data_IF_209310743828
#
_entry.id   IF_209310743828
#
_cell.length_a   1.000
_cell.length_b   1.000
_cell.length_c   1.000
_cell.angle_alpha   90.00
_cell.angle_beta   90.00
_cell.angle_gamma   90.00
#
_symmetry.space_group_name_H-M   'P 1'
#
loop_
_entity.id
_entity.type
_entity.pdbx_description
1 polymer ?
#
# COMPACT_ATOMS: atom_id res chain seq x y z
N UNK A 1 -10.56 3.78 25.45
CA UNK A 1 -10.71 2.24 24.64
C UNK A 1 -10.04 2.34 23.39
N UNK A 2 -10.05 3.51 22.51
CA UNK A 2 -9.70 3.24 21.17
C UNK A 2 -7.83 3.11 20.90
N UNK A 3 -7.18 3.66 22.08
CA UNK A 3 -5.91 2.78 22.52
C UNK A 3 -5.78 1.96 23.16
N UNK A 4 -6.64 1.57 24.22
CA UNK A 4 -6.27 0.27 25.09
C UNK A 4 -6.98 -0.96 25.05
N UNK A 5 -8.14 -1.19 23.85
CA UNK A 5 -9.49 -1.99 23.68
C UNK A 5 -10.67 -1.72 24.73
N UNK A 6 -11.02 -2.07 24.11
CA UNK A 6 -12.82 -2.25 24.87
C UNK A 6 -13.30 -3.58 25.87
N UNK A 7 -12.97 -3.10 26.81
CA UNK A 7 -13.43 -4.35 27.82
C UNK A 7 -14.29 -4.50 28.26
N UNK A 8 -14.66 -5.78 28.35
CA UNK A 8 -16.33 -6.66 28.67
C UNK A 8 -16.67 -5.81 30.23
N UNK A 9 -15.87 -5.51 31.20
CA UNK A 9 -16.56 -4.97 32.04
C UNK A 9 -15.45 -3.86 32.64
N UNK A 10 -15.87 -2.69 32.48
CA UNK A 10 -14.90 -1.43 32.56
C UNK A 10 -14.22 -1.16 34.08
N UNK A 11 -15.21 -1.66 35.04
CA UNK A 11 -14.41 -2.25 36.78
C UNK A 11 -13.87 -3.27 36.84
N UNK A 12 -13.91 -4.08 35.70
CA UNK A 12 -12.95 -5.81 36.10
C UNK A 12 -12.26 -6.07 34.80
N UNK A 13 -11.25 -5.50 35.36
CA UNK A 13 -9.99 -5.95 33.71
C UNK A 13 -9.97 -7.63 33.91
N UNK A 14 -10.07 -8.61 34.74
CA UNK A 14 -9.83 -9.80 34.62
C UNK A 14 -10.94 -10.89 33.75
N UNK A 15 -11.72 -9.94 33.34
CA UNK A 15 -12.72 -10.57 32.08
C UNK A 15 -12.09 -10.21 30.38
N UNK A 16 -10.95 -9.30 30.50
CA UNK A 16 -10.21 -9.05 29.14
C UNK A 16 -11.45 -8.03 28.37
N UNK A 17 -10.65 -8.49 27.03
CA UNK A 17 -11.64 -7.26 25.65
C UNK A 17 -12.50 -7.87 25.44
N UNK A 18 -13.45 -7.22 25.08
CA UNK A 18 -15.37 -7.77 24.23
C UNK A 18 -14.26 -8.18 22.68
N UNK A 19 -15.54 -8.75 22.13
CA UNK A 19 -14.92 -9.29 21.12
C UNK A 19 -16.40 -9.21 20.20
N UNK A 20 -15.93 -8.76 18.45
CA UNK A 20 -17.34 -8.42 17.89
C UNK A 20 -17.80 -10.21 17.31
N UNK A 21 -18.97 -9.67 16.19
CA UNK A 21 -19.59 -10.23 15.69
C UNK A 21 -18.98 -11.42 15.10
N UNK A 22 -17.53 -10.92 14.55
CA UNK A 22 -16.55 -12.49 13.66
C UNK A 22 -15.36 -12.89 15.20
N UNK A 23 -15.80 -13.11 16.14
CA UNK A 23 -14.95 -13.45 17.28
C UNK A 23 -13.58 -12.65 17.15
N UNK A 24 -13.57 -11.56 16.83
CA UNK A 24 -12.20 -10.69 16.76
C UNK A 24 -12.44 -9.61 18.26
N UNK A 25 -11.05 -9.83 18.96
CA UNK A 25 -10.89 -9.34 20.23
C UNK A 25 -10.50 -7.78 19.62
N UNK A 26 -10.99 -6.87 20.27
CA UNK A 26 -11.38 -5.53 20.58
C UNK A 26 -10.15 -4.61 21.17
N UNK A 27 -8.61 -4.85 20.95
CA UNK A 27 -7.75 -4.35 21.12
C UNK A 27 -6.99 -2.80 21.42
N UNK A 28 -7.81 -2.02 20.59
CA UNK A 28 -7.74 -0.84 20.18
C UNK A 28 -6.38 -0.72 19.71
N UNK A 29 -5.97 0.17 19.68
CA UNK A 29 -4.51 0.62 18.72
C UNK A 29 -3.37 -0.06 18.90
N UNK A 30 -2.86 -0.90 17.73
CA UNK A 30 -1.88 -1.73 18.22
C UNK A 30 -0.39 -1.34 18.24
N UNK A 31 -0.64 0.11 17.97
CA UNK A 31 0.84 0.82 18.59
C UNK A 31 1.05 1.27 19.99
N UNK A 32 -0.25 0.87 20.42
CA UNK A 32 -0.28 2.03 21.99
C UNK A 32 -0.89 3.66 21.76
N UNK A 33 -0.95 4.47 20.38
CA UNK A 33 -0.58 5.35 20.17
C UNK A 33 -2.06 6.88 21.07
N UNK A 34 -1.35 7.53 21.58
CA UNK A 34 -2.11 8.63 22.21
C UNK A 34 -3.27 9.23 21.65
N UNK A 35 -4.05 8.57 21.34
CA UNK A 35 -5.15 8.64 20.40
C UNK A 35 -5.69 10.00 21.16
N UNK A 36 -6.17 10.20 22.40
CA UNK A 36 -7.21 11.20 23.24
C UNK A 36 -6.59 12.31 23.30
N UNK A 37 -5.02 12.85 23.30
CA UNK A 37 -3.97 13.57 23.40
C UNK A 37 -4.22 14.06 22.22
N UNK A 38 -3.68 13.43 21.40
CA UNK A 38 -4.03 13.95 19.50
C UNK A 38 -4.77 14.49 18.92
N UNK A 39 -6.43 13.68 19.80
CA UNK A 39 -7.37 14.19 19.41
C UNK A 39 -7.96 15.75 20.42
N UNK A 40 -7.72 15.64 20.88
CA UNK A 40 -7.99 17.13 22.26
C UNK A 40 -7.37 17.83 21.78
N UNK A 41 -5.80 17.80 20.93
CA UNK A 41 -4.66 19.02 20.72
C UNK A 41 -5.33 19.16 19.28
N UNK A 42 -5.75 18.05 18.36
CA UNK A 42 -6.57 18.52 16.88
C UNK A 42 -7.83 19.59 17.23
N UNK A 43 -8.78 19.11 18.19
CA UNK A 43 -10.14 20.02 18.45
C UNK A 43 -9.65 21.25 19.16
N UNK A 44 -8.12 21.82 19.33
CA UNK A 44 -8.16 23.05 19.52
C UNK A 44 -7.78 23.83 18.42
N UNK A 45 -6.97 23.06 17.60
CA UNK A 45 -6.24 23.52 16.30
C UNK A 45 -4.91 23.44 16.58
N UNK A 46 -4.00 22.91 17.46
CA UNK A 46 -2.82 22.58 17.35
C UNK A 46 -2.09 21.36 16.73
N UNK A 47 -2.08 21.69 15.33
CA UNK A 47 -1.90 20.64 14.23
C UNK A 47 -0.69 20.12 14.48
N UNK A 48 0.41 21.00 14.65
CA UNK A 48 1.61 20.51 14.57
C UNK A 48 2.08 19.97 16.46
N UNK A 49 0.84 20.04 17.29
CA UNK A 49 1.51 19.39 18.37
C UNK A 49 0.87 18.01 18.40
N UNK A 50 -0.63 17.68 17.44
CA UNK A 50 -1.54 17.04 17.75
C UNK A 50 -0.16 15.62 16.47
N UNK A 51 0.52 16.15 15.79
CA UNK A 51 1.32 15.28 14.99
C UNK A 51 2.61 15.13 15.87
N UNK A 52 3.58 16.13 16.59
CA UNK A 52 4.24 15.49 17.69
C UNK A 52 3.82 14.34 18.56
N UNK A 53 2.38 14.13 19.00
CA UNK A 53 1.93 13.31 19.79
C UNK A 53 1.85 12.02 18.68
N UNK A 54 1.04 12.39 17.72
CA UNK A 54 1.07 11.07 16.55
C UNK A 54 2.90 10.29 16.58
N UNK A 55 3.47 11.36 16.50
CA UNK A 55 4.76 10.37 16.56
C UNK A 55 5.61 10.09 17.69
N UNK A 56 5.05 10.24 18.76
CA UNK A 56 5.72 9.73 19.90
C UNK A 56 5.64 8.19 19.82
N UNK A 57 4.54 7.61 18.79
CA UNK A 57 4.20 5.79 19.60
C UNK A 57 4.66 5.68 18.20
N UNK A 58 4.15 6.34 16.91
CA UNK A 58 3.97 6.05 15.28
C UNK A 58 4.77 6.79 14.51
N UNK A 59 6.34 6.93 14.56
CA UNK A 59 7.16 8.06 13.88
C UNK A 59 6.43 7.88 12.45
N UNK A 60 6.54 6.86 11.73
CA UNK A 60 6.21 6.31 10.44
C UNK A 60 4.44 6.67 10.31
N UNK A 61 3.47 7.37 10.81
CA UNK A 61 2.33 7.21 10.81
C UNK A 61 2.08 7.77 8.91
N UNK A 62 2.34 8.44 7.77
CA UNK A 62 2.71 8.35 6.65
C UNK A 62 2.14 6.77 6.08
N UNK A 63 2.42 5.46 6.94
CA UNK A 63 2.61 4.45 6.23
C UNK A 63 0.49 3.84 7.06
N UNK A 64 0.04 4.83 8.34
CA UNK A 64 -1.12 3.99 9.01
C UNK A 64 -2.36 5.31 8.55
N UNK A 65 -3.28 5.38 9.27
CA UNK A 65 -4.25 6.05 9.06
C UNK A 65 -5.32 5.48 8.04
N UNK A 66 -5.98 6.50 7.51
CA UNK A 66 -7.31 6.83 6.90
C UNK A 66 -7.21 5.22 5.64
N UNK A 67 -8.20 4.50 5.70
CA UNK A 67 -8.46 3.56 4.86
C UNK A 67 -6.83 2.18 4.95
N UNK A 68 -6.01 2.31 5.91
CA UNK A 68 -5.24 1.53 6.20
C UNK A 68 -5.67 1.05 7.58
N UNK A 69 -5.69 1.39 8.80
CA UNK A 69 -5.70 0.44 10.20
C UNK A 69 -7.15 1.49 10.22
N UNK A 70 -7.76 0.34 11.53
CA UNK A 70 -8.98 0.81 11.78
C UNK A 70 -9.40 0.33 13.26
N UNK A 71 -8.47 -0.52 13.78
CA UNK A 71 -8.67 -1.27 15.09
C UNK A 71 -9.28 -0.56 15.87
N UNK A 72 -8.58 0.75 16.31
CA UNK A 72 -9.03 1.83 17.35
C UNK A 72 -10.33 2.83 16.97
N UNK A 73 -10.56 2.64 15.74
CA UNK A 73 -12.37 2.50 15.62
C UNK A 73 -13.49 1.57 16.04
N UNK A 74 -12.90 0.27 15.50
CA UNK A 74 -13.64 -0.72 16.26
C UNK A 74 -13.54 -1.04 17.71
N UNK A 75 -12.52 -0.85 18.34
CA UNK A 75 -12.58 -0.53 19.97
C UNK A 75 -13.12 1.33 20.03
N UNK A 76 -13.62 1.91 19.68
CA UNK A 76 -14.89 3.25 20.17
C UNK A 76 -15.47 2.98 21.38
N UNK A 77 -15.80 3.88 21.93
CA UNK A 77 -16.02 4.06 23.18
C UNK A 77 -17.82 4.16 22.48
N UNK A 78 -17.67 4.98 21.20
CA UNK A 78 -19.31 5.36 21.01
C UNK A 78 -19.69 3.90 19.87
N UNK A 79 -19.95 2.59 20.29
CA UNK A 79 -20.44 1.47 19.86
C UNK A 79 -21.80 1.41 19.61
N UNK A 80 -22.65 2.22 19.98
CA UNK A 80 -23.93 2.42 19.64
C UNK A 80 -24.06 3.55 18.60
N UNK A 81 -23.15 3.81 18.01
CA UNK A 81 -23.66 5.50 17.18
C UNK A 81 -21.95 5.39 16.26
N UNK A 82 -21.93 6.67 15.54
CA UNK A 82 -20.98 6.18 14.72
C UNK A 82 -19.90 5.93 15.08
N UNK A 83 -18.79 5.35 14.98
CA UNK A 83 -17.37 5.44 16.15
C UNK A 83 -16.66 6.59 15.25
N UNK A 84 -15.46 7.22 16.05
CA UNK A 84 -14.79 8.07 15.63
C UNK A 84 -13.86 7.84 14.66
N UNK A 85 -13.65 8.34 13.58
CA UNK A 85 -12.78 7.74 12.40
C UNK A 85 -11.35 8.13 12.88
N UNK A 86 -10.96 7.74 13.96
CA UNK A 86 -9.41 8.07 14.38
C UNK A 86 -8.06 8.02 13.27
N UNK A 87 -8.00 7.04 11.79
CA UNK A 87 -6.97 7.08 10.88
C UNK A 87 -7.69 8.37 10.01
N UNK A 88 -8.78 8.55 10.13
CA UNK A 88 -8.88 10.26 9.52
C UNK A 88 -8.59 11.29 9.93
N UNK A 89 -8.70 11.03 11.06
CA UNK A 89 -8.05 12.63 11.90
C UNK A 89 -6.30 12.31 11.57
N UNK A 90 -5.92 10.82 12.13
CA UNK A 90 -4.53 11.00 11.71
C UNK A 90 -3.89 11.81 10.54
N UNK A 91 -4.32 10.99 9.41
CA UNK A 91 -4.36 11.00 8.28
C UNK A 91 -4.47 12.73 7.77
N UNK A 92 -5.23 13.29 8.13
CA UNK A 92 -5.59 14.78 8.24
C UNK A 92 -4.42 15.35 8.88
N UNK A 93 -4.36 15.55 10.36
CA UNK A 93 -2.92 15.90 11.14
C UNK A 93 -1.80 16.02 9.96
N UNK A 94 -1.38 14.69 9.51
CA UNK A 94 -0.14 14.57 8.78
C UNK A 94 0.05 15.37 7.72
N UNK A 95 -1.24 15.57 6.64
CA UNK A 95 -1.42 15.76 5.93
C UNK A 95 -1.63 17.62 5.52
N UNK A 96 -2.20 18.29 7.09
CA UNK A 96 -2.34 19.23 6.81
C UNK A 96 -0.57 19.66 7.49
N UNK A 97 -0.12 19.37 7.83
CA UNK A 97 1.56 19.97 7.92
C UNK A 97 2.23 19.38 6.56
N UNK A 98 2.03 18.62 6.13
CA UNK A 98 2.98 18.54 4.71
C UNK A 98 2.13 19.36 4.03
N UNK A 99 1.95 20.05 4.03
CA UNK A 99 1.13 20.93 2.58
C UNK A 99 1.24 22.27 3.55
N UNK A 100 1.88 22.61 4.42
CA UNK A 100 2.68 23.89 4.32
C UNK A 100 3.75 24.21 4.26
N UNK A 101 4.31 25.37 3.74
CA UNK A 101 5.67 25.51 3.24
C UNK A 101 6.92 24.72 4.11
N UNK A 102 7.75 23.91 3.86
CA UNK A 102 8.54 23.32 4.81
C UNK A 102 8.33 22.07 5.35
N UNK A 103 6.71 21.61 5.35
CA UNK A 103 5.84 20.20 5.24
C UNK A 103 7.02 19.77 5.91
N UNK A 104 7.64 19.10 5.03
CA UNK A 104 8.65 18.26 5.07
C UNK A 104 9.04 18.04 6.09
N UNK A 105 10.03 19.43 5.80
CA UNK A 105 11.36 19.53 6.99
C UNK A 105 10.35 19.31 8.31
N UNK A 106 8.89 19.65 8.61
CA UNK A 106 9.03 19.92 10.15
C UNK A 106 8.48 18.26 10.25
N UNK A 107 8.13 17.34 9.47
CA UNK A 107 7.88 16.00 9.81
C UNK A 107 9.31 15.92 9.98
N UNK A 108 9.89 15.74 9.43
CA UNK A 108 11.65 15.43 9.20
C UNK A 108 12.49 15.46 10.34
N UNK A 109 12.26 17.04 10.77
CA UNK A 109 12.66 17.21 12.19
C UNK A 109 11.85 16.15 13.73
N UNK A 110 10.77 16.10 13.16
CA UNK A 110 10.22 15.69 14.39
C UNK A 110 10.42 13.93 14.23
N UNK A 111 11.10 13.11 13.30
CA UNK A 111 11.07 12.06 12.88
C UNK A 111 12.46 12.25 13.67
N UNK A 112 13.57 12.57 13.61
CA UNK A 112 15.17 12.78 14.35
C UNK A 112 15.22 13.42 15.47
N UNK A 113 14.01 13.94 16.00
CA UNK A 113 14.15 14.92 17.26
C UNK A 113 12.21 15.11 17.48
N UNK A 114 11.94 14.76 18.23
CA UNK A 114 10.63 14.39 18.96
C UNK A 114 10.45 14.75 20.37
N UNK A 115 10.70 15.66 21.28
CA UNK A 115 10.92 16.38 22.63
C UNK A 115 9.87 15.71 23.05
N UNK A 116 8.51 14.99 22.92
CA UNK A 116 7.45 14.18 23.94
C UNK A 116 7.69 12.79 23.93
N UNK A 117 8.62 12.46 23.13
CA UNK A 117 9.58 10.83 23.65
C UNK A 117 9.59 11.01 24.95
N UNK A 118 9.94 9.77 25.61
CA UNK A 118 10.62 9.53 26.97
C UNK A 118 11.73 8.76 26.38
N UNK A 119 12.52 8.53 25.46
CA UNK A 119 13.47 7.76 25.17
C UNK A 119 13.85 7.86 23.26
N UNK A 120 14.60 7.85 23.46
CA UNK A 120 15.10 8.02 21.51
C UNK A 120 14.22 9.46 20.96
N UNK A 121 14.21 10.49 21.77
CA UNK A 121 13.91 12.26 21.40
C UNK A 121 15.06 12.08 20.52
N UNK A 122 15.87 12.09 20.52
CA UNK A 122 17.21 12.56 19.29
C UNK A 122 17.74 11.33 18.94
N UNK A 123 18.15 11.75 17.84
CA UNK A 123 18.97 10.75 17.35
C UNK A 123 20.50 10.28 18.22
N UNK A 124 20.65 9.06 18.36
CA UNK A 124 21.75 8.84 19.21
C UNK A 124 23.56 8.88 18.43
N UNK A 125 24.36 9.00 19.43
CA UNK A 125 25.33 8.78 18.98
C UNK A 125 26.10 8.01 17.82
N UNK A 126 27.01 7.67 17.16
CA UNK A 126 27.21 6.25 16.04
C UNK A 126 27.95 5.55 17.51
N UNK A 127 27.02 4.53 16.99
CA UNK A 127 27.07 2.68 17.68
C UNK A 127 27.98 2.40 16.40
N UNK A 128 28.68 1.36 17.02
CA UNK A 128 29.36 -0.03 16.82
C UNK A 128 28.11 -0.88 16.02
N UNK A 129 28.26 -1.21 15.06
CA UNK A 129 27.24 -2.66 14.55
C UNK A 129 26.60 -1.82 13.60
N UNK A 130 26.45 -3.21 12.65
CA UNK A 130 26.06 -2.72 10.80
C UNK A 130 25.01 -3.78 10.78
N UNK A 131 23.73 -4.14 10.88
CA UNK A 131 22.22 -4.59 10.61
C UNK A 131 21.60 -4.75 9.25
N UNK A 132 21.78 -5.70 8.67
CA UNK A 132 21.43 -6.15 7.31
C UNK A 132 19.71 -6.12 7.85
N UNK A 133 18.77 -5.60 7.05
CA UNK A 133 17.63 -6.31 7.27
C UNK A 133 16.76 -6.35 6.05
N UNK A 134 16.98 -7.54 5.79
CA UNK A 134 16.07 -8.26 4.63
C UNK A 134 14.49 -8.27 4.61
N UNK A 135 13.92 -7.42 3.89
CA UNK A 135 12.31 -7.05 3.54
C UNK A 135 12.32 -5.64 4.06
N UNK A 136 12.00 -4.50 2.55
CA UNK A 136 11.36 -3.71 3.01
C UNK A 136 10.39 -2.59 3.55
N UNK A 137 9.45 -3.65 3.61
CA UNK A 137 8.11 -3.30 3.89
C UNK A 137 7.66 -2.83 5.08
N UNK A 138 6.60 -2.83 6.06
CA UNK A 138 5.94 -1.57 6.54
C UNK A 138 7.16 -2.27 8.43
N UNK A 139 7.04 -3.62 8.55
CA UNK A 139 8.28 -3.80 9.95
C UNK A 139 9.59 -3.87 9.33
N UNK A 140 10.38 -3.89 8.14
CA UNK A 140 11.38 -3.34 7.43
C UNK A 140 12.08 -2.10 8.04
N UNK A 141 11.16 -0.77 7.41
CA UNK A 141 11.42 0.40 7.84
C UNK A 141 11.35 0.83 8.97
N UNK A 142 9.98 -0.02 9.14
CA UNK A 142 9.65 0.57 10.84
C UNK A 142 11.31 0.21 11.85
N UNK A 143 11.82 -0.96 11.63
CA UNK A 143 12.92 -1.44 12.32
C UNK A 143 13.73 -0.80 11.78
N UNK A 144 14.51 -0.36 10.97
CA UNK A 144 14.87 0.43 9.60
C UNK A 144 15.55 1.92 10.82
N UNK A 145 14.14 2.56 10.90
CA UNK A 145 14.14 3.39 11.51
C UNK A 145 14.37 3.42 13.05
N UNK A 146 13.92 2.46 13.51
CA UNK A 146 14.18 2.59 14.96
C UNK A 146 15.68 2.51 15.45
N UNK A 147 16.58 1.61 14.21
CA UNK A 147 17.77 1.22 14.35
C UNK A 147 18.51 2.28 14.37
N UNK A 148 18.14 3.30 13.27
CA UNK A 148 18.61 4.61 12.96
C UNK A 148 19.03 5.83 13.65
N UNK A 149 17.66 5.75 14.57
CA UNK A 149 17.35 6.69 15.67
C UNK A 149 18.91 6.22 17.03
N UNK A 150 18.83 5.20 17.04
CA UNK A 150 20.01 4.25 17.71
C UNK A 150 21.05 4.31 17.75
N UNK A 151 21.47 4.89 16.27
CA UNK A 151 22.80 5.18 16.08
C UNK A 151 23.42 3.79 15.53
N UNK A 152 22.83 2.89 14.79
CA UNK A 152 22.89 1.84 14.07
C UNK A 152 23.40 2.08 12.43
N UNK A 153 24.04 1.54 11.63
CA UNK A 153 24.20 1.71 10.34
C UNK A 153 23.43 0.53 9.98
N UNK A 154 22.65 0.34 9.01
CA UNK A 154 21.48 -0.24 8.61
C UNK A 154 21.42 -0.18 6.85
N UNK A 155 21.75 -1.32 6.21
CA UNK A 155 21.10 -1.91 4.96
C UNK A 155 19.88 -2.51 4.93
N UNK A 156 19.31 -1.92 3.97
CA UNK A 156 17.93 -2.67 3.58
C UNK A 156 18.10 -3.37 2.37
N UNK A 157 17.46 -4.43 2.32
CA UNK A 157 17.57 -5.06 1.21
C UNK A 157 16.40 -5.88 0.97
N UNK A 158 15.60 -5.82 -0.26
CA UNK A 158 14.13 -6.15 -1.09
C UNK A 158 14.53 -6.71 -2.35
N UNK A 159 13.69 -8.07 -2.25
CA UNK A 159 13.81 -8.86 -3.44
C UNK A 159 12.95 -8.14 -4.44
N UNK A 160 12.24 -7.31 -4.37
CA UNK A 160 12.00 -6.31 -5.35
C UNK A 160 12.73 -5.15 -5.57
N UNK A 161 12.82 -5.04 -7.43
CA UNK A 161 13.50 -3.96 -7.42
C UNK A 161 13.29 -2.26 -7.25
N UNK A 162 14.32 -2.02 -6.44
CA UNK A 162 14.00 -1.08 -5.45
C UNK A 162 14.49 0.34 -6.90
N UNK A 163 13.80 1.53 -6.82
CA UNK A 163 14.30 2.40 -7.88
C UNK A 163 14.79 3.37 -7.59
N UNK A 164 16.43 3.41 -8.01
CA UNK A 164 17.27 5.01 -7.13
C UNK A 164 16.09 5.81 -7.36
N UNK A 165 16.40 6.81 -5.82
CA UNK A 165 15.43 7.74 -5.74
C UNK A 165 17.09 9.09 -6.24
N UNK A 166 16.78 10.02 -7.32
CA UNK A 166 17.22 10.93 -7.23
C UNK A 166 18.27 11.86 -6.09
N UNK A 167 19.50 11.50 -6.19
CA UNK A 167 20.54 12.27 -4.69
C UNK A 167 19.99 14.17 -4.51
N UNK A 168 19.72 14.56 -5.42
CA UNK A 168 19.22 16.03 -5.10
C UNK A 168 17.81 15.86 -4.22
N UNK A 169 17.24 15.49 -5.00
CA UNK A 169 15.65 15.26 -4.20
C UNK A 169 15.77 14.48 -3.01
N UNK A 170 16.50 13.97 -1.99
CA UNK A 170 16.83 14.04 -0.45
C UNK A 170 17.50 14.89 -0.18
N UNK A 171 19.35 15.20 -0.48
CA UNK A 171 19.53 15.99 -0.15
C UNK A 171 19.26 17.41 0.12
N UNK A 172 18.68 17.91 -0.90
CA UNK A 172 17.79 19.17 -0.91
C UNK A 172 16.78 19.55 0.28
N UNK A 173 16.47 20.88 1.16
CA UNK A 173 15.29 21.15 1.55
C UNK A 173 14.06 20.97 0.87
N UNK A 174 12.66 20.47 1.12
CA UNK A 174 11.57 20.01 0.28
C UNK A 174 10.58 21.57 1.05
N UNK A 175 10.63 22.13 -0.17
CA UNK A 175 9.50 23.46 0.38
C UNK A 175 8.18 23.25 0.37
N UNK A 176 7.73 22.45 -0.65
CA UNK A 176 6.46 22.35 -0.75
C UNK A 176 5.59 20.40 -0.81
N UNK A 177 5.81 19.87 -0.19
CA UNK A 177 5.12 18.33 -0.36
C UNK A 177 4.38 18.48 -1.99
N UNK A 178 4.01 18.70 -2.35
CA UNK A 178 3.16 18.79 -3.66
C UNK A 178 4.30 18.28 -4.92
N UNK A 179 5.37 19.23 -4.44
CA UNK A 179 6.60 19.04 -5.77
C UNK A 179 6.77 17.53 -5.73
N UNK A 180 6.80 17.08 -4.58
CA UNK A 180 7.34 15.36 -4.32
C UNK A 180 6.07 14.61 -4.65
N UNK A 181 4.88 14.88 -4.80
CA UNK A 181 3.70 14.29 -5.66
C UNK A 181 3.03 13.62 -6.72
N UNK A 182 2.79 12.87 -7.24
CA UNK A 182 2.52 12.63 -8.46
C UNK A 182 0.94 11.78 -8.39
N UNK A 183 0.35 12.38 -9.03
CA UNK A 183 -0.76 11.47 -9.41
C UNK A 183 -0.83 9.59 -9.42
N UNK A 184 -1.28 8.71 -8.81
CA UNK A 184 -1.10 7.63 -8.58
C UNK A 184 -1.03 6.76 -9.88
N UNK A 185 -1.75 7.09 -10.99
CA UNK A 185 -2.24 6.33 -12.20
C UNK A 185 -0.89 7.10 -12.85
N UNK A 186 0.40 7.78 -12.75
CA UNK A 186 1.42 8.58 -13.45
C UNK A 186 2.67 8.42 -12.22
N UNK A 187 2.45 7.75 -10.68
CA UNK A 187 3.85 7.89 -10.27
C UNK A 187 4.09 6.52 -10.70
N UNK A 188 5.62 7.02 -10.71
CA UNK A 188 6.89 5.73 -10.63
C UNK A 188 6.55 5.02 -9.75
N UNK A 189 6.22 3.51 -10.18
CA UNK A 189 6.66 2.54 -9.05
C UNK A 189 8.21 2.28 -8.60
N UNK A 190 8.45 2.58 -7.15
CA UNK A 190 9.39 3.07 -6.12
C UNK A 190 10.39 1.30 -6.01
N UNK A 191 9.18 -0.01 -5.91
CA UNK A 191 9.46 -0.89 -5.47
C UNK A 191 9.90 -1.17 -4.34
N UNK A 192 9.74 0.40 -3.07
CA UNK A 192 9.87 0.17 -2.04
C UNK A 192 8.51 0.51 -1.12
N UNK A 193 8.83 -0.06 0.22
CA UNK A 193 7.26 -0.45 0.98
C UNK A 193 6.84 -1.70 0.92
N UNK A 194 7.42 -2.98 0.75
CA UNK A 194 6.65 -4.01 0.42
C UNK A 194 5.16 -4.08 -0.34
N UNK A 195 4.26 -4.62 0.74
CA UNK A 195 2.91 -4.76 0.62
C UNK A 195 2.29 -3.30 0.37
N UNK A 196 2.70 -2.45 0.84
CA UNK A 196 2.06 -0.78 0.20
C UNK A 196 2.32 -0.17 -1.08
N UNK A 197 3.24 -1.00 -1.20
CA UNK A 197 3.43 -0.41 -3.05
C UNK A 197 2.76 -1.62 -3.50
N UNK A 198 2.60 -2.57 -3.71
CA UNK A 198 2.60 -3.72 -4.42
C UNK A 198 1.13 -4.11 -4.06
N UNK A 199 0.92 -4.43 -3.18
CA UNK A 199 -0.46 -4.55 -2.57
C UNK A 199 -1.97 -3.87 -2.04
N UNK A 200 -1.39 -2.98 -1.74
CA UNK A 200 -2.59 -1.96 -1.52
C UNK A 200 -2.29 -1.14 -2.37
N UNK A 201 -4.00 -1.05 -2.91
CA UNK A 201 -4.25 -0.50 -3.72
C UNK A 201 -4.33 1.01 -3.75
N UNK A 202 -5.54 1.32 -4.90
CA UNK A 202 -5.65 3.43 -4.53
C UNK A 202 -6.45 3.77 -3.30
N UNK A 203 -6.65 2.53 -2.36
CA UNK A 203 -7.40 3.59 -0.93
C UNK A 203 -6.40 3.91 -0.40
N UNK A 204 -5.15 4.01 -0.74
CA UNK A 204 -3.97 4.57 0.19
C UNK A 204 -3.07 5.68 -0.83
N UNK A 205 -2.50 6.69 -0.13
CA UNK A 205 -1.77 7.60 -0.90
C UNK A 205 -0.42 6.98 -0.90
N UNK A 206 -0.11 6.49 -2.33
CA UNK A 206 1.62 5.84 -1.81
C UNK A 206 2.57 7.20 -2.07
N UNK A 207 2.17 8.28 -2.52
CA UNK A 207 3.15 9.58 -2.80
C UNK A 207 3.64 9.29 -0.86
N UNK A 208 3.16 8.79 0.20
CA UNK A 208 3.99 8.68 1.38
C UNK A 208 5.08 7.60 1.51
N UNK A 209 5.16 6.49 0.40
CA UNK A 209 6.82 6.01 0.34
C UNK A 209 7.96 6.86 0.01
N UNK A 210 7.39 7.87 -0.87
CA UNK A 210 8.25 8.80 -1.22
C UNK A 210 8.97 9.79 -0.42
N UNK A 211 7.97 10.22 0.69
CA UNK A 211 8.51 10.64 2.30
C UNK A 211 9.14 9.92 2.61
N UNK A 212 8.96 8.44 2.85
CA UNK A 212 9.47 7.58 3.92
C UNK A 212 10.96 7.41 3.61
N UNK A 213 10.66 7.03 1.93
CA UNK A 213 12.34 6.64 1.63
C UNK A 213 13.07 7.82 1.55
N UNK A 214 12.55 9.05 1.14
CA UNK A 214 13.55 10.51 1.43
C UNK A 214 13.73 10.17 2.71
N UNK A 215 13.37 10.36 3.60
CA UNK A 215 13.48 10.44 5.24
C UNK A 215 14.93 9.38 5.58
N UNK A 216 14.44 8.30 5.35
CA UNK A 216 15.53 7.28 5.76
C UNK A 216 17.12 7.50 4.54
N UNK A 217 16.68 8.10 3.39
CA UNK A 217 18.15 8.21 2.59
C UNK A 217 18.63 9.32 2.87
N UNK A 218 18.16 10.44 3.71
CA UNK A 218 19.06 11.28 4.98
C UNK A 218 19.42 11.23 5.21
N UNK A 219 19.48 9.82 5.87
CA UNK A 219 20.31 9.54 6.91
C UNK A 219 21.60 8.53 6.71
N UNK A 220 22.80 9.54 6.74
CA UNK A 220 24.19 8.81 6.19
C UNK A 220 24.74 7.25 6.51
N UNK A 221 23.95 7.02 7.72
CA UNK A 221 24.18 5.47 7.70
C UNK A 221 22.94 4.26 7.56
N UNK A 222 22.12 4.77 6.35
CA UNK A 222 20.94 3.70 6.06
C UNK A 222 21.40 3.81 4.43
N UNK A 223 21.87 2.97 3.97
CA UNK A 223 21.72 2.55 2.34
C UNK A 223 20.08 1.48 2.51
N UNK A 224 19.73 1.84 1.37
CA UNK A 224 18.87 0.37 0.46
C UNK A 224 18.94 -0.04 -0.79
N UNK A 225 18.96 -1.70 -1.18
CA UNK A 225 19.50 -2.01 -2.56
C UNK A 225 18.07 -3.08 -2.91
N UNK A 226 17.60 -3.02 -3.59
CA UNK A 226 16.45 -3.79 -4.32
C UNK A 226 16.70 -4.99 -5.46
N UNK A 227 16.47 -5.96 -5.73
CA UNK A 227 16.63 -7.33 -6.80
C UNK A 227 17.24 -8.21 -5.87
N UNK A 228 17.55 -8.48 -4.61
CA UNK A 228 18.15 -9.14 -3.49
C UNK A 228 17.05 -10.21 -2.92
N UNK A 229 17.12 -11.29 -3.41
CA UNK A 229 15.93 -12.46 -2.99
C UNK A 229 16.19 -12.89 -2.03
N UNK A 230 16.22 -12.52 -0.74
CA UNK A 230 16.23 -13.31 0.34
C UNK A 230 16.12 -15.16 0.40
N UNK A 231 17.06 -15.92 0.81
CA UNK A 231 16.64 -17.21 0.07
C UNK A 231 17.36 -18.16 -0.95
N UNK A 232 17.47 -16.76 -1.75
CA UNK A 232 18.03 -17.39 -2.82
C UNK A 232 19.14 -16.56 -3.93
N UNK A 233 19.47 -14.67 -3.51
CA UNK A 233 20.60 -14.11 -4.11
C UNK A 233 21.29 -14.28 -3.17
N UNK A 234 20.63 -14.07 -1.87
CA UNK A 234 21.52 -13.75 -0.38
C UNK A 234 20.82 -14.91 0.28
N UNK A 235 21.77 -15.59 1.16
CA UNK A 235 21.43 -16.62 2.28
C UNK A 235 21.79 -15.98 3.78
N UNK A 236 21.50 -16.31 4.74
CA UNK A 236 22.20 -15.92 6.04
C UNK A 236 23.61 -16.44 6.20
N UNK A 237 24.37 -17.10 5.77
CA UNK A 237 25.88 -16.97 5.96
C UNK A 237 26.75 -15.58 5.23
N UNK A 238 25.92 -15.18 3.91
CA UNK A 238 26.34 -14.49 3.18
C UNK A 238 26.40 -12.92 3.87
N UNK A 239 25.17 -12.58 4.64
CA UNK A 239 25.10 -11.71 5.59
C UNK A 239 26.73 -11.62 6.21
N UNK A 240 27.04 -12.94 7.19
CA UNK A 240 28.17 -12.37 8.29
C UNK A 240 29.64 -12.01 7.54
N UNK A 241 29.86 -12.96 6.19
CA UNK A 241 30.58 -12.58 4.96
C UNK A 241 30.99 -11.26 4.57
N UNK A 242 29.65 -10.34 4.49
CA UNK A 242 29.14 -8.89 4.16
C UNK A 242 29.89 -8.74 5.27
N UNK A 243 30.18 -8.48 6.75
CA UNK A 243 30.53 -8.25 7.66
C UNK A 243 29.07 -7.53 8.39
N UNK A 244 28.08 -7.80 8.47
CA UNK A 244 26.78 -7.83 8.78
C UNK A 244 27.12 -8.37 10.31
N UNK A 245 26.66 -7.33 11.63
CA UNK A 245 26.89 -8.04 13.09
C UNK A 245 25.09 -8.23 13.00
N UNK A 246 24.39 -8.34 13.03
CA UNK A 246 22.84 -8.07 12.67
C UNK A 246 22.52 -8.75 11.27
N UNK A 247 21.25 -9.92 11.99
CA UNK A 247 20.05 -9.92 10.03
C UNK A 247 18.87 -10.03 10.43
N UNK A 248 17.97 -9.02 10.65
CA UNK A 248 16.60 -9.47 10.56
C UNK A 248 15.78 -9.10 9.44
N UNK A 249 14.72 -10.19 9.63
CA UNK A 249 14.05 -10.81 8.52
C UNK A 249 12.47 -10.00 8.30
N UNK A 250 12.30 -9.40 7.46
CA UNK A 250 11.09 -8.41 7.50
C UNK A 250 10.42 -8.90 5.73
N UNK A 251 10.92 -10.11 5.74
CA UNK A 251 10.62 -10.38 4.42
C UNK A 251 8.84 -10.39 4.16
N UNK A 252 8.19 -10.81 4.83
CA UNK A 252 6.77 -11.05 5.02
C UNK A 252 6.00 -12.17 4.97
N UNK A 253 5.05 -12.31 4.24
CA UNK A 253 4.35 -13.88 3.75
C UNK A 253 4.28 -13.82 2.27
N UNK A 254 5.11 -14.31 1.92
CA UNK A 254 5.72 -13.80 0.43
C UNK A 254 4.87 -15.20 0.06
N UNK A 255 4.21 -16.38 0.34
CA UNK A 255 3.44 -17.78 -0.10
C UNK A 255 2.32 -17.30 -0.12
N UNK A 256 1.64 -17.71 -1.41
CA UNK A 256 -0.25 -17.77 -1.76
C UNK A 256 -0.69 -19.13 -0.65
N UNK A 257 -1.89 -19.01 -0.19
CA UNK A 257 -1.92 -20.29 -0.01
C UNK A 257 -3.06 -20.57 -1.33
N UNK A 258 -2.94 -21.46 -1.78
CA UNK A 258 -3.18 -21.78 -3.23
C UNK A 258 -4.59 -23.20 -2.50
N UNK A 259 -5.40 -22.93 -3.47
CA UNK A 259 -6.64 -24.01 -3.08
C UNK A 259 -6.51 -25.37 -3.84
N UNK A 260 -6.50 -26.12 -3.10
CA UNK A 260 -6.09 -27.26 -3.91
C UNK A 260 -7.55 -28.16 -4.37
N UNK A 261 -7.79 -27.26 -5.50
CA UNK A 261 -9.04 -27.85 -6.21
C UNK A 261 -8.48 -28.38 -7.53
N UNK A 262 -9.64 -28.88 -8.48
CA UNK A 262 -8.95 -28.78 -9.90
C UNK A 262 -9.40 -28.00 -10.90
N UNK A 263 -8.57 -28.24 -11.36
CA UNK A 263 -8.05 -26.68 -12.61
C UNK A 263 -7.96 -25.38 -11.44
N UNK A 264 -7.02 -25.81 -10.82
CA UNK A 264 -6.43 -24.70 -10.14
C UNK A 264 -5.71 -23.90 -10.84
N UNK A 265 -5.00 -24.23 -12.09
CA UNK A 265 -4.32 -23.74 -13.11
C UNK A 265 -4.76 -23.45 -15.07
N UNK A 266 -5.88 -23.67 -14.40
CA UNK A 266 -6.79 -23.31 -15.61
C UNK A 266 -6.52 -22.34 -16.36
N UNK A 267 -6.95 -21.60 -17.39
CA UNK A 267 -6.24 -20.14 -18.40
C UNK A 267 -7.47 -19.62 -17.93
N UNK A 268 -7.10 -18.16 -17.07
CA UNK A 268 -8.01 -17.43 -16.17
C UNK A 268 -8.11 -17.28 -15.01
N UNK A 269 -7.57 -18.62 -14.60
CA UNK A 269 -7.42 -19.27 -12.67
C UNK A 269 -6.22 -18.07 -12.05
N UNK A 270 -5.79 -17.15 -11.15
CA UNK A 270 -5.17 -16.65 -10.82
C UNK A 270 -5.51 -16.19 -9.18
N UNK A 271 -4.08 -16.38 -8.44
CA UNK A 271 -4.09 -16.02 -7.48
C UNK A 271 -3.58 -13.95 -7.29
N UNK A 272 -4.74 -14.08 -6.02
CA UNK A 272 -5.30 -12.20 -5.40
C UNK A 272 -3.84 -11.44 -5.16
N UNK A 273 -2.73 -12.27 -4.84
CA UNK A 273 -1.45 -11.50 -4.42
C UNK A 273 -0.72 -11.92 -5.54
N UNK A 274 -1.05 -12.53 -6.78
CA UNK A 274 -0.08 -12.41 -7.97
C UNK A 274 -0.59 -11.38 -9.16
N UNK A 275 -1.95 -11.66 -8.78
CA UNK A 275 -2.55 -10.40 -10.07
C UNK A 275 -2.62 -8.95 -9.33
N UNK A 276 -2.60 -8.72 -8.08
CA UNK A 276 -2.29 -7.08 -7.77
C UNK A 276 -1.10 -7.36 -7.60
N UNK A 277 0.01 -7.80 -7.41
CA UNK A 277 1.63 -7.70 -7.46
C UNK A 277 1.83 -7.58 -9.36
N UNK A 278 1.38 -8.38 -9.82
CA UNK A 278 1.51 -8.15 -11.60
C UNK A 278 0.89 -6.82 -11.33
N UNK A 279 -0.05 -6.16 -11.31
CA UNK A 279 -0.86 -5.17 -11.65
C UNK A 279 0.40 -4.07 -11.00
N UNK A 280 0.33 -4.08 -9.96
CA UNK A 280 1.16 -2.56 -9.50
C UNK A 280 2.29 -2.52 -10.01
N UNK A 281 3.25 -3.77 -9.51
CA UNK A 281 4.55 -3.53 -10.57
C UNK A 281 5.15 -3.49 -11.92
N UNK A 282 4.48 -3.91 -12.40
CA UNK A 282 4.39 -3.80 -13.94
C UNK A 282 3.61 -2.83 -14.92
N UNK A 283 3.14 -2.20 -13.62
CA UNK A 283 2.80 -0.78 -14.27
C UNK A 283 1.50 -0.64 -15.10
N UNK A 284 0.95 -1.88 -15.24
CA UNK A 284 -0.30 -2.22 -16.18
C UNK A 284 -1.37 -1.36 -16.27
N UNK A 285 -1.48 -0.40 -15.43
CA UNK A 285 -1.84 0.96 -14.59
C UNK A 285 -1.52 1.98 -15.96
N UNK A 286 -1.03 1.93 -15.66
CA UNK A 286 -0.32 2.93 -16.82
C UNK A 286 -0.89 2.88 -18.50
N UNK A 287 -1.90 3.79 -18.74
CA UNK A 287 -2.08 4.18 -20.19
C UNK A 287 -1.19 3.86 -21.51
N UNK A 288 0.33 3.74 -21.00
CA UNK A 288 1.38 4.12 -22.12
C UNK A 288 2.07 2.49 -21.87
N UNK A 289 1.41 1.99 -21.11
CA UNK A 289 2.38 0.34 -20.65
C UNK A 289 2.44 -0.33 -21.77
N UNK A 290 3.20 -1.08 -21.96
CA UNK A 290 3.20 -2.39 -22.78
C UNK A 290 2.99 -3.47 -21.80
N UNK A 291 3.10 -3.53 -20.83
CA UNK A 291 2.63 -4.72 -20.00
C UNK A 291 0.88 -4.28 -19.79
N UNK A 292 0.67 -6.12 -19.62
CA UNK A 292 -1.02 -6.14 -19.51
C UNK A 292 -1.13 -7.65 -18.73
N UNK A 293 -2.03 -7.82 -17.69
CA UNK A 293 -2.85 -8.58 -17.76
C UNK A 293 -3.70 -9.01 -18.47
N UNK A 294 -4.35 -10.10 -18.46
CA UNK A 294 -5.52 -10.33 -19.01
C UNK A 294 -6.53 -10.16 -18.51
N UNK A 295 -7.79 -10.25 -18.38
CA UNK A 295 -8.91 -10.23 -17.15
C UNK A 295 -10.19 -9.82 -18.22
N UNK A 296 -11.12 -10.93 -17.81
CA UNK A 296 -12.35 -10.99 -18.58
C UNK A 296 -13.63 -10.58 -17.50
N UNK A 297 -14.27 -10.28 -18.14
CA UNK A 297 -15.95 -10.35 -17.05
C UNK A 297 -17.67 -11.21 -18.17
N UNK A 298 -18.12 -12.02 -16.80
CA UNK A 298 -17.66 -11.60 -15.36
C UNK A 298 -16.54 -12.22 -14.73
N UNK A 299 -16.08 -11.75 -13.65
CA UNK A 299 -15.29 -12.51 -12.82
C UNK A 299 -15.64 -12.92 -11.69
N UNK A 300 -14.76 -14.13 -10.84
CA UNK A 300 -14.75 -14.28 -9.62
C UNK A 300 -14.04 -14.12 -8.53
N UNK A 301 -13.99 -13.65 -7.49
CA UNK A 301 -13.30 -13.42 -6.46
C UNK A 301 -13.71 -14.22 -5.07
N UNK A 302 -12.29 -15.32 -5.20
CA UNK A 302 -13.09 -16.25 -4.26
C UNK A 302 -11.79 -15.86 -2.19
N UNK A 303 -12.50 -15.14 -1.42
CA UNK A 303 -11.86 -14.24 -0.41
C UNK A 303 -12.59 -13.08 -0.01
N UNK A 304 -12.76 -13.23 1.42
CA UNK A 304 -13.53 -11.90 1.76
C UNK A 304 -12.53 -11.19 2.73
N UNK A 305 -11.33 -10.85 2.40
CA UNK A 305 -10.14 -10.22 3.14
C UNK A 305 -9.67 -9.29 2.78
N UNK A 306 -8.95 -8.23 2.74
CA UNK A 306 -8.76 -7.14 2.46
C UNK A 306 -7.80 -7.60 0.78
N UNK A 307 -7.12 -8.77 0.55
CA UNK A 307 -6.66 -8.58 -0.58
C UNK A 307 -7.96 -9.31 -1.48
N UNK A 308 -8.83 -10.36 -1.33
CA UNK A 308 -9.78 -10.32 -2.32
C UNK A 308 -11.01 -9.15 -2.16
N UNK A 309 -11.11 -8.52 -1.63
CA UNK A 309 -12.37 -6.72 -1.81
C UNK A 309 -10.83 -6.00 -3.00
N UNK A 310 -9.68 -5.68 -2.47
CA UNK A 310 -8.60 -5.06 -3.22
C UNK A 310 -8.54 -5.35 -4.59
N UNK A 311 -8.32 -7.05 -4.91
CA UNK A 311 -8.31 -7.46 -5.89
C UNK A 311 -9.82 -7.33 -6.86
N UNK A 312 -10.86 -7.13 -6.24
CA UNK A 312 -12.52 -7.43 -6.88
C UNK A 312 -12.40 -6.01 -7.36
N UNK A 313 -11.91 -4.98 -6.81
CA UNK A 313 -11.93 -3.61 -6.89
C UNK A 313 -10.66 -3.25 -8.05
N UNK A 314 -10.03 -3.63 -7.94
CA UNK A 314 -8.82 -3.59 -9.01
C UNK A 314 -9.21 -4.34 -10.90
N UNK A 315 -9.77 -5.62 -10.77
CA UNK A 315 -10.34 -5.78 -11.61
C UNK A 315 -10.90 -5.62 -12.47
N UNK A 316 -11.99 -4.93 -11.75
CA UNK A 316 -12.64 -3.67 -12.39
C UNK A 316 -12.66 -2.19 -12.88
N UNK A 317 -11.49 -1.96 -12.36
CA UNK A 317 -10.90 -0.48 -12.62
C UNK A 317 -10.02 -0.96 -13.80
N UNK A 318 -9.11 -2.00 -13.79
CA UNK A 318 -8.26 -2.23 -14.96
C UNK A 318 -9.21 -2.60 -16.27
N UNK A 319 -10.50 -3.73 -15.69
CA UNK A 319 -11.02 -4.35 -17.09
C UNK A 319 -11.28 -2.77 -18.46
N UNK A 320 -11.83 -1.61 -17.27
CA UNK A 320 -11.73 -0.23 -18.77
C UNK A 320 -10.74 -0.17 -18.85
N UNK A 321 -9.67 0.25 -18.56
CA UNK A 321 -8.63 0.45 -18.76
C UNK A 321 -8.05 -0.16 -20.24
N UNK A 322 -8.25 -1.96 -19.70
CA UNK A 322 -7.71 -3.13 -20.41
C UNK A 322 -8.08 -2.65 -22.27
N UNK A 323 -9.87 -2.20 -21.76
CA UNK A 323 -10.76 -2.31 -23.32
C UNK A 323 -10.57 -1.08 -24.22
N UNK A 324 -9.75 0.16 -23.15
CA UNK A 324 -9.68 1.35 -23.86
C UNK A 324 -8.46 1.14 -24.39
N UNK A 325 -7.04 0.60 -24.30
CA UNK A 325 -6.43 0.13 -24.66
C UNK A 325 -5.66 -0.99 -25.40
N UNK A 326 -7.09 -1.72 -25.93
CA UNK A 326 -7.18 -2.82 -26.73
C UNK A 326 -7.81 -2.65 -27.82
N UNK A 327 -8.98 -1.44 -28.11
CA UNK A 327 -9.68 -0.61 -28.99
C UNK A 327 -8.78 0.61 -29.79
N UNK A 328 -7.63 1.60 -28.75
CA UNK A 328 -7.32 1.62 -29.42
C UNK A 328 -5.34 1.59 -29.97
N UNK A 329 -5.24 0.30 -29.63
CA UNK A 329 -4.12 -0.22 -30.25
C UNK A 329 -4.47 -0.93 -31.48
N UNK A 330 -5.87 -1.57 -31.50
CA UNK A 330 -6.51 -2.48 -32.77
C UNK A 330 -6.71 -1.85 -33.55
N UNK A 331 -7.24 -0.85 -33.70
CA UNK A 331 -7.78 0.36 -34.57
C UNK A 331 -6.49 1.32 -35.55
N UNK A 332 -5.41 1.57 -34.68
CA UNK A 332 -4.13 1.68 -34.87
C UNK A 332 -3.44 0.72 -35.43
N UNK A 333 -3.57 -0.30 -35.22
CA UNK A 333 -2.98 -1.32 -36.45
C UNK A 333 -3.86 -1.52 -37.79
N UNK A 334 -4.88 -1.87 -38.01
CA UNK A 334 -5.97 -1.41 -38.47
C UNK A 334 -5.55 -0.51 -39.74
N UNK A 335 -5.34 0.53 -39.12
CA UNK A 335 -5.31 1.35 -39.58
C UNK A 335 -3.76 1.14 -40.82
N UNK A 336 -2.79 1.08 -40.05
CA UNK A 336 -1.53 0.66 -40.94
C UNK A 336 -1.50 -0.78 -41.69
N UNK A 337 -2.07 -1.87 -41.02
CA UNK A 337 -1.86 -2.65 -41.83
C UNK A 337 -3.21 -3.55 -42.12
N UNK A 338 -4.10 -2.84 -42.24
CA UNK A 338 -5.95 -3.58 -42.37
C UNK A 338 -6.09 -4.70 -41.68
N UNK A 339 -7.43 -4.24 -41.44
CA UNK A 339 -8.21 -5.04 -40.30
C UNK A 339 -7.97 -7.01 -40.45
N UNK A 340 -8.14 -6.99 -41.86
CA UNK A 340 -8.21 -8.68 -42.67
C UNK A 340 -6.73 -9.33 -42.27
N UNK A 341 -5.72 -8.74 -41.91
CA UNK A 341 -4.18 -9.30 -41.63
C UNK A 341 -4.05 -9.20 -39.75
N UNK A 342 -4.81 -7.92 -39.52
CA UNK A 342 -4.46 -8.17 -37.91
C UNK A 342 -5.29 -9.07 -37.28
N UNK A 343 -6.20 -9.43 -37.72
CA UNK A 343 -6.99 -10.53 -37.42
C UNK A 343 -6.44 -11.65 -37.83
N UNK A 344 -5.75 -11.74 -38.56
CA UNK A 344 -4.90 -13.43 -39.37
C UNK A 344 -4.43 -13.91 -38.01
N UNK A 345 -3.77 -12.77 -37.43
CA UNK A 345 -2.74 -13.06 -36.31
C UNK A 345 -2.96 -13.93 -35.13
N UNK A 346 -4.23 -13.67 -34.55
CA UNK A 346 -5.43 -14.34 -33.53
C UNK A 346 -5.79 -15.51 -34.22
N UNK A 347 -6.07 -16.81 -32.86
CA UNK A 347 -6.86 -17.52 -32.70
C UNK A 347 -7.77 -17.08 -32.47
N UNK A 348 -9.25 -18.11 -32.85
CA UNK A 348 -10.58 -18.13 -32.63
C UNK A 348 -10.97 -17.36 -31.48
N UNK A 349 -10.26 -18.01 -30.22
CA UNK A 349 -10.40 -17.63 -28.82
C UNK A 349 -10.27 -16.22 -28.34
N UNK A 350 -9.01 -16.06 -29.31
CA UNK A 350 -8.12 -14.44 -29.35
C UNK A 350 -9.08 -13.44 -30.26
N UNK A 351 -9.63 -13.94 -31.08
CA UNK A 351 -10.94 -13.16 -31.69
C UNK A 351 -11.76 -12.19 -30.78
N UNK A 352 -12.68 -14.13 -30.67
CA UNK A 352 -13.58 -13.72 -29.59
C UNK A 352 -13.12 -12.56 -28.38
N UNK A 353 -12.60 -12.19 -27.89
CA UNK A 353 -12.18 -11.82 -26.62
C UNK A 353 -11.96 -10.36 -26.73
N UNK A 354 -11.28 -10.26 -28.21
CA UNK A 354 -10.84 -8.55 -28.85
C UNK A 354 -11.73 -8.23 -29.65
N UNK A 355 -12.86 -9.48 -30.15
CA UNK A 355 -14.35 -8.67 -30.25
C UNK A 355 -15.26 -8.33 -29.35
N UNK A 356 -15.28 -8.59 -27.93
CA UNK A 356 -15.86 -8.60 -26.65
C UNK A 356 -15.03 -7.27 -26.23
N UNK A 357 -14.21 -7.37 -26.27
CA UNK A 357 -13.73 -6.03 -25.57
C UNK A 357 -13.30 -4.63 -26.58
N UNK A 358 -13.44 -4.83 -27.98
CA UNK A 358 -14.01 -3.62 -28.44
C UNK A 358 -15.03 -3.64 -28.98
N UNK A 359 -16.43 -4.51 -28.41
CA UNK A 359 -18.04 -3.94 -28.34
C UNK A 359 -18.19 -3.70 -26.65
N UNK A 360 -17.34 -3.77 -25.74
CA UNK A 360 -16.91 -3.46 -24.66
C UNK A 360 -16.82 -1.83 -24.65
N UNK A 361 -15.66 -1.25 -25.23
CA UNK A 361 -15.33 -0.36 -25.58
C UNK A 361 -15.81 0.95 -26.62
N UNK A 362 -16.52 0.62 -27.38
CA UNK A 362 -17.37 1.27 -28.09
C UNK A 362 -18.76 1.15 -27.16
N UNK A 363 -18.86 0.35 -26.36
CA UNK A 363 -20.44 0.85 -25.69
C UNK A 363 -20.20 2.50 -24.34
N UNK A 364 -18.53 1.81 -23.64
CA UNK A 364 -18.04 2.84 -22.69
C UNK A 364 -17.82 4.30 -23.58
N UNK A 365 -17.43 4.40 -24.33
CA UNK A 365 -16.93 5.79 -25.65
C UNK A 365 -18.17 6.46 -25.56
N UNK A 366 -19.53 5.13 -25.97
CA UNK A 366 -20.45 6.09 -26.26
C UNK A 366 -21.81 6.50 -24.99
N UNK A 367 -21.43 5.83 -23.76
CA UNK A 367 -22.04 6.40 -22.31
C UNK A 367 -21.08 6.88 -21.28
N UNK A 368 -19.68 7.22 -21.77
CA UNK A 368 -18.86 8.05 -20.93
C UNK A 368 -19.00 9.61 -20.65
N UNK A 369 -19.54 10.26 -21.50
CA UNK A 369 -20.38 11.77 -21.71
C UNK A 369 -21.81 11.99 -21.30
N UNK A 370 -22.35 10.76 -21.01
CA UNK A 370 -23.39 10.81 -20.87
C UNK A 370 -23.95 11.73 -18.94
N UNK A 371 -24.67 12.72 -19.18
CA UNK A 371 -24.84 12.94 -17.81
C UNK A 371 -25.50 12.18 -17.16
N UNK A 372 -24.63 11.63 -15.45
CA UNK A 372 -25.21 10.85 -14.86
C UNK A 372 -24.48 9.59 -15.00
N UNK A 373 -23.81 9.02 -15.92
CA UNK A 373 -22.79 8.09 -16.20
C UNK A 373 -22.27 7.22 -15.50
N UNK A 374 -22.58 6.18 -14.74
CA UNK A 374 -21.63 5.42 -13.80
C UNK A 374 -20.60 4.18 -14.12
N UNK A 375 -19.32 4.34 -14.53
CA UNK A 375 -18.81 3.47 -14.93
C UNK A 375 -19.68 1.77 -14.51
N UNK A 376 -19.77 1.70 -13.09
CA UNK A 376 -20.07 0.43 -12.65
C UNK A 376 -21.33 -0.16 -13.36
N UNK A 377 -22.08 1.01 -13.63
CA UNK A 377 -23.36 0.30 -14.28
C UNK A 377 -23.03 -0.73 -15.34
N UNK A 378 -22.01 -0.29 -16.36
CA UNK A 378 -22.20 -1.11 -17.22
C UNK A 378 -21.02 -1.98 -16.97
N UNK A 379 -20.04 -2.33 -15.77
CA UNK A 379 -19.69 -3.35 -15.30
C UNK A 379 -20.25 -4.39 -14.79
N UNK A 380 -21.01 -3.90 -14.40
CA UNK A 380 -22.56 -4.76 -13.73
C UNK A 380 -22.91 -5.10 -14.87
N UNK A 381 -23.72 -4.54 -16.30
CA UNK A 381 -23.94 -5.14 -17.35
C UNK A 381 -23.61 -6.02 -18.24
N UNK A 382 -22.08 -6.60 -17.38
CA UNK A 382 -21.16 -7.54 -18.20
C UNK A 382 -21.08 -8.55 -17.28
N UNK A 383 -21.55 -8.25 -15.97
CA UNK A 383 -21.98 -9.58 -15.19
C UNK A 383 -21.33 -9.45 -13.96
N UNK A 384 -20.29 -8.20 -13.85
CA UNK A 384 -19.53 -7.23 -13.23
C UNK A 384 -18.73 -8.74 -12.37
N UNK A 385 -18.02 -8.29 -10.93
CA UNK A 385 -17.57 -8.97 -9.94
C UNK A 385 -17.82 -9.39 -8.89
N UNK A 386 -17.46 -11.01 -8.68
CA UNK A 386 -18.48 -11.57 -7.44
C UNK A 386 -17.42 -11.79 -6.49
N UNK A 387 -17.49 -11.71 -5.39
CA UNK A 387 -16.48 -11.57 -4.48
C UNK A 387 -17.64 -13.02 -3.38
N UNK A 388 -16.59 -14.52 -3.58
CA UNK A 388 -17.21 -15.67 -2.96
C UNK A 388 -16.59 -15.82 -1.77
N UNK A 389 -16.88 -15.81 -0.19
CA UNK A 389 -16.69 -16.07 1.19
C UNK A 389 -16.90 -17.55 1.39
N UNK A 390 -15.37 -18.59 1.41
CA UNK A 390 -16.18 -19.36 1.95
C UNK A 390 -15.41 -19.51 3.56
N UNK A 391 -16.65 -20.05 4.18
CA UNK A 391 -16.54 -20.16 5.74
C UNK A 391 -15.81 -21.31 5.94
N UNK A 392 -15.92 -22.01 5.46
CA UNK A 392 -14.80 -23.39 6.14
C UNK A 392 -14.17 -24.38 4.86
N UNK A 393 -13.00 -24.22 5.33
CA UNK A 393 -12.14 -24.89 4.12
C UNK A 393 -12.14 -26.42 4.53
#
# INVERSE_FOLDING_TARGET
FCRKGFPVKKADPEQGLKRDVFDTVLTGCPLDEKISEMQWLFSKGHLLAALAVIMIDNPLCPMTGHRICNDCMKSCVYQKQTPVNVPQIETFVLKSILNVPWGVEVYDLLLNWNPLRAEHYMLAPDQEGRVLVMGMGPAGLTLANQLLMRGYTVVGMDGLKIEPMDPDSYTQPVESFSAMTTALDARKILGFGGVAEYGITARWDKNFLSLILLTLLRRSRFRVLGGVRFGGTLRIEDAWDLGFDHLALAVGAGLPRALSLPGSEAPGVRQANDFLMALQLSGAYHEMSLSGLEVQLPAVVIGGGLTGIDTATEVQAYYILQIQRAYKRYHALCDRWGAAYVRDQFNAVQLGRLDEWIMHAQAYMRAKDQPGFKVADLVRAWGGVTVVYRKRL
#
